data_IF_425222314424
#
_entry.id   IF_425222314424
#
_cell.length_a   1.000
_cell.length_b   1.000
_cell.length_c   1.000
_cell.angle_alpha   90.00
_cell.angle_beta   90.00
_cell.angle_gamma   90.00
#
_symmetry.space_group_name_H-M   'P 1'
#
loop_
_entity.id
_entity.type
_entity.pdbx_description
1 polymer ?
#
# COMPACT_ATOMS: atom_id res chain seq x y z
N UNK A 1 2.27 -5.41 0.11
CA UNK A 1 0.81 -5.63 1.11
C UNK A 1 0.28 -7.07 1.58
N UNK A 2 0.23 -7.93 0.32
CA UNK A 2 -0.10 -9.09 0.79
C UNK A 2 1.09 -10.25 1.57
N UNK A 3 2.08 -10.47 1.03
CA UNK A 3 3.54 -10.89 1.71
C UNK A 3 3.22 -10.02 3.10
N UNK A 4 3.37 -9.07 3.54
CA UNK A 4 2.94 -8.64 4.70
C UNK A 4 2.16 -9.15 6.01
N UNK A 5 0.88 -9.40 5.03
CA UNK A 5 -0.12 -10.04 5.94
C UNK A 5 0.40 -11.58 6.40
N UNK A 6 1.05 -12.24 5.26
CA UNK A 6 1.30 -13.27 5.63
C UNK A 6 2.40 -13.57 6.46
N UNK A 7 3.30 -12.50 6.86
CA UNK A 7 4.24 -12.19 7.30
C UNK A 7 3.91 -12.06 9.06
N UNK A 8 2.69 -11.12 9.16
CA UNK A 8 2.20 -11.14 10.11
C UNK A 8 1.61 -11.86 10.87
N UNK A 9 0.71 -12.76 9.80
CA UNK A 9 -0.40 -14.34 10.22
C UNK A 9 1.30 -14.94 10.77
N UNK A 10 1.86 -15.44 10.53
CA UNK A 10 2.86 -16.11 11.08
C UNK A 10 3.36 -15.68 12.77
N UNK A 11 3.83 -14.15 12.76
CA UNK A 11 4.21 -13.71 13.93
C UNK A 11 2.87 -13.43 15.01
N UNK A 12 1.96 -13.38 14.74
CA UNK A 12 0.40 -13.23 15.94
C UNK A 12 0.39 -14.94 16.01
N UNK A 13 0.70 -15.97 15.13
CA UNK A 13 0.04 -17.40 15.25
C UNK A 13 1.18 -17.62 16.35
N UNK A 14 2.45 -16.93 16.01
CA UNK A 14 3.79 -17.48 17.33
C UNK A 14 3.25 -17.18 18.77
N UNK A 15 2.85 -15.75 18.81
CA UNK A 15 2.20 -14.98 20.12
C UNK A 15 1.01 -16.02 20.62
N UNK A 16 -0.01 -16.16 19.62
CA UNK A 16 -0.71 -17.21 19.91
C UNK A 16 -0.59 -18.28 20.85
N UNK A 17 0.28 -18.99 20.07
CA UNK A 17 1.02 -20.21 20.57
C UNK A 17 1.60 -20.49 21.95
N UNK A 18 1.60 -18.69 22.30
CA UNK A 18 2.60 -18.70 23.64
C UNK A 18 1.60 -18.06 24.83
N UNK A 19 0.41 -17.63 24.69
CA UNK A 19 -0.32 -17.37 25.36
C UNK A 19 -0.39 -16.01 25.82
N UNK A 20 0.48 -15.07 24.80
CA UNK A 20 1.46 -13.83 25.01
C UNK A 20 0.60 -12.40 24.55
N UNK A 21 -0.76 -12.79 24.22
CA UNK A 21 -1.34 -11.57 23.08
C UNK A 21 -1.90 -10.66 23.95
N UNK A 22 -1.49 -10.82 25.93
CA UNK A 22 -1.94 -9.83 26.63
C UNK A 22 -0.83 -9.02 26.96
N UNK A 23 0.27 -9.26 26.71
CA UNK A 23 1.56 -8.72 27.30
C UNK A 23 2.47 -8.06 26.25
N UNK A 24 2.07 -6.89 26.67
CA UNK A 24 3.19 -5.36 25.37
C UNK A 24 4.24 -5.81 25.26
N UNK A 25 4.92 -6.21 26.79
CA UNK A 25 6.72 -6.35 26.42
C UNK A 25 7.06 -7.57 26.22
N UNK A 26 6.51 -8.68 25.43
CA UNK A 26 6.74 -9.98 24.94
C UNK A 26 7.46 -9.61 23.69
N UNK A 27 8.18 -10.34 23.24
CA UNK A 27 8.90 -10.23 22.11
C UNK A 27 8.65 -11.26 21.08
N UNK A 28 8.32 -11.36 19.79
CA UNK A 28 8.59 -12.62 18.88
C UNK A 28 9.35 -13.03 19.03
N UNK A 29 9.80 -14.26 18.55
CA UNK A 29 10.86 -14.89 18.39
C UNK A 29 11.32 -14.68 16.72
N UNK A 30 10.20 -14.24 15.79
CA UNK A 30 10.36 -14.71 14.78
C UNK A 30 11.58 -13.17 14.20
N UNK A 31 12.60 -13.68 13.74
CA UNK A 31 13.76 -12.82 13.41
C UNK A 31 12.97 -11.25 12.28
N UNK A 32 13.90 -10.51 12.27
CA UNK A 32 13.52 -9.09 11.83
C UNK A 32 13.66 -9.43 10.16
N UNK A 33 14.46 -10.35 9.85
CA UNK A 33 14.84 -10.41 8.57
C UNK A 33 13.95 -10.72 7.84
N UNK A 34 12.74 -10.96 7.94
CA UNK A 34 11.34 -11.41 7.43
C UNK A 34 10.89 -9.62 6.90
N UNK A 35 11.32 -8.79 7.34
CA UNK A 35 10.60 -7.80 6.93
C UNK A 35 11.29 -6.97 5.83
N UNK A 36 12.65 -7.04 5.30
CA UNK A 36 13.28 -6.58 4.24
C UNK A 36 12.64 -7.24 2.51
N UNK A 37 12.00 -8.37 2.97
CA UNK A 37 11.70 -8.98 1.77
C UNK A 37 10.31 -8.15 0.70
N UNK A 38 9.39 -7.49 1.91
CA UNK A 38 8.33 -6.94 1.45
C UNK A 38 9.12 -5.22 1.30
N UNK A 39 9.47 -5.03 2.22
CA UNK A 39 10.28 -3.52 1.38
C UNK A 39 10.62 -3.51 0.33
N UNK A 40 11.55 -4.74 0.24
CA UNK A 40 12.66 -4.20 -1.71
C UNK A 40 11.85 -4.47 -2.51
N UNK A 41 10.44 -5.38 -2.66
CA UNK A 41 8.97 -5.57 -3.35
C UNK A 41 8.61 -3.97 -3.26
N UNK A 42 8.35 -3.38 -2.42
CA UNK A 42 7.82 -1.98 -2.57
C UNK A 42 8.96 -0.85 -3.10
N UNK A 43 9.80 -1.21 -2.78
CA UNK A 43 11.10 -0.13 -3.24
C UNK A 43 11.10 -0.40 -4.91
N UNK A 44 10.93 -1.94 -5.05
CA UNK A 44 10.90 -2.07 -6.84
C UNK A 44 9.91 -1.13 -7.18
N UNK A 45 8.81 -1.77 -6.70
CA UNK A 45 7.71 -1.31 -7.58
C UNK A 45 7.54 0.19 -7.60
N UNK A 46 7.84 1.02 -6.38
CA UNK A 46 8.06 2.55 -6.62
C UNK A 46 9.06 2.84 -7.87
N UNK A 47 10.03 2.58 -7.59
CA UNK A 47 11.03 2.57 -8.54
C UNK A 47 10.44 2.60 -10.40
N UNK A 48 10.11 1.51 -10.52
CA UNK A 48 9.06 1.55 -11.58
C UNK A 48 7.75 2.24 -12.09
N UNK A 49 7.24 2.36 -10.89
CA UNK A 49 6.11 3.33 -11.37
C UNK A 49 6.27 4.86 -11.38
N UNK A 50 7.28 5.27 -10.53
CA UNK A 50 7.12 6.96 -10.32
C UNK A 50 7.87 7.46 -11.62
N UNK A 51 8.90 6.89 -12.49
CA UNK A 51 9.28 7.37 -13.79
C UNK A 51 8.29 7.21 -14.91
N UNK A 52 7.58 5.84 -14.75
CA UNK A 52 6.51 5.30 -16.00
C UNK A 52 5.52 6.56 -15.86
N UNK A 53 4.79 6.72 -14.54
CA UNK A 53 4.09 7.55 -14.75
C UNK A 53 4.28 9.44 -15.05
N UNK A 54 5.32 9.22 -14.86
CA UNK A 54 5.95 10.87 -15.22
C UNK A 54 6.10 10.99 -16.31
N UNK A 55 6.73 9.56 -17.03
CA UNK A 55 6.85 9.73 -18.55
C UNK A 55 5.35 9.69 -19.25
N UNK A 56 4.60 9.16 -18.84
CA UNK A 56 3.39 9.05 -19.39
C UNK A 56 2.65 10.34 -19.12
N UNK A 57 2.38 11.56 -18.44
CA UNK A 57 1.99 12.26 -18.51
C UNK A 57 2.61 13.79 -19.28
N UNK A 58 3.92 13.63 -19.14
CA UNK A 58 4.49 14.39 -19.81
C UNK A 58 4.70 14.17 -21.43
N UNK A 59 3.73 13.04 -21.82
CA UNK A 59 3.62 12.29 -23.35
C UNK A 59 2.05 12.79 -23.77
N UNK A 60 1.42 12.42 -22.54
CA UNK A 60 0.26 12.92 -23.16
C UNK A 60 -0.33 14.40 -22.76
N UNK A 61 0.02 15.44 -21.94
CA UNK A 61 -0.32 16.78 -21.74
C UNK A 61 -0.25 17.42 -22.53
N UNK A 62 -1.02 18.56 -23.02
CA UNK A 62 -0.89 19.33 -23.76
C UNK A 62 0.57 19.86 -23.69
N UNK A 63 1.30 20.91 -24.67
CA UNK A 63 2.16 21.81 -24.35
C UNK A 63 2.21 22.82 -23.05
N UNK A 64 1.05 23.33 -22.74
CA UNK A 64 1.23 24.49 -21.74
C UNK A 64 1.13 23.79 -20.77
N UNK A 65 0.44 22.52 -20.07
CA UNK A 65 0.28 21.69 -19.05
C UNK A 65 1.52 20.82 -18.55
N UNK A 66 2.58 20.66 -19.52
CA UNK A 66 3.56 20.00 -18.87
C UNK A 66 4.13 20.38 -17.56
N UNK A 67 4.76 21.23 -17.84
CA UNK A 67 5.59 22.19 -16.16
C UNK A 67 4.15 22.19 -14.85
N UNK A 68 3.16 21.70 -15.23
CA UNK A 68 1.94 21.33 -14.21
C UNK A 68 1.98 19.62 -13.47
N UNK A 69 2.59 18.87 -14.66
CA UNK A 69 2.41 17.10 -14.47
C UNK A 69 3.62 17.18 -12.89
N UNK A 70 4.27 17.93 -12.42
CA UNK A 70 5.05 17.26 -11.11
C UNK A 70 4.09 17.72 -10.15
N UNK A 71 3.41 19.05 -10.27
CA UNK A 71 2.53 19.24 -9.59
C UNK A 71 1.14 18.07 -8.97
N UNK A 72 0.82 18.06 -9.85
CA UNK A 72 -0.69 16.69 -10.31
C UNK A 72 0.04 15.14 -9.26
N UNK A 73 1.09 14.88 -9.46
CA UNK A 73 2.09 13.75 -8.87
C UNK A 73 1.84 14.17 -7.84
N UNK A 74 2.64 15.47 -6.95
CA UNK A 74 3.17 15.55 -5.33
C UNK A 74 1.27 15.85 -5.14
N UNK A 75 0.04 16.33 -5.74
CA UNK A 75 -1.35 16.18 -5.01
C UNK A 75 -1.81 15.02 -5.17
N UNK A 76 -1.30 14.22 -6.24
CA UNK A 76 -1.86 12.46 -6.19
C UNK A 76 -0.86 11.60 -4.85
N UNK A 77 0.07 12.10 -4.56
CA UNK A 77 0.67 11.54 -3.25
C UNK A 77 0.29 12.22 -2.13
N UNK A 78 0.06 13.21 -2.07
CA UNK A 78 -0.80 13.98 -1.15
C UNK A 78 -2.08 13.45 -0.40
N UNK A 79 -2.66 13.31 -1.40
CA UNK A 79 -4.28 12.65 -1.72
C UNK A 79 -3.55 10.90 -0.81
N UNK A 80 -2.86 10.78 -1.28
CA UNK A 80 -2.72 8.87 -0.82
C UNK A 80 -2.68 8.92 0.31
N UNK A 81 -2.01 10.00 1.10
CA UNK A 81 -1.49 10.30 2.48
C UNK A 81 -2.60 10.73 3.65
N UNK A 82 -3.33 11.54 2.93
CA UNK A 82 -5.27 11.76 3.51
C UNK A 82 -6.10 10.59 3.20
N UNK A 83 -6.07 10.16 2.25
CA UNK A 83 -6.59 8.67 2.30
C UNK A 83 -6.27 7.79 3.28
N UNK A 84 -5.15 6.84 3.28
CA UNK A 84 -4.39 6.29 4.05
C UNK A 84 -4.63 6.66 5.65
N UNK A 85 -4.71 8.07 5.81
CA UNK A 85 -5.48 8.24 7.41
C UNK A 85 -6.58 8.43 7.32
N UNK A 86 -7.75 8.83 6.99
CA UNK A 86 -8.91 8.39 6.57
C UNK A 86 -9.35 7.53 6.93
N UNK A 87 -8.21 6.18 6.23
CA UNK A 87 -9.06 4.36 6.13
C UNK A 87 -8.61 4.02 7.69
N UNK A 88 -7.32 4.82 8.07
CA UNK A 88 -7.09 3.98 9.25
C UNK A 88 -8.04 4.33 10.15
N UNK A 89 -8.35 5.63 10.38
CA UNK A 89 -9.42 6.11 11.32
C UNK A 89 -10.66 5.15 11.32
N UNK A 90 -11.53 5.17 10.35
CA UNK A 90 -12.72 4.28 9.52
C UNK A 90 -12.52 3.06 10.64
N UNK A 91 -10.83 2.10 10.55
CA UNK A 91 -10.72 0.97 10.81
C UNK A 91 -10.64 1.14 12.14
N UNK A 92 -10.03 2.07 12.75
CA UNK A 92 -10.20 1.91 14.19
C UNK A 92 -11.40 2.30 15.07
N UNK A 93 -12.75 3.29 14.18
CA UNK A 93 -13.77 3.57 14.78
C UNK A 93 -14.64 2.29 14.37
N UNK A 94 -14.48 1.20 13.45
CA UNK A 94 -15.94 0.35 12.54
C UNK A 94 -15.08 -1.34 13.33
N UNK A 95 -13.81 -1.20 14.04
CA UNK A 95 -12.83 -2.59 14.42
C UNK A 95 -12.66 -2.40 15.42
N UNK A 96 -12.18 -3.73 16.28
CA UNK A 96 -11.54 -3.59 17.09
C UNK A 96 -9.74 -3.91 16.75
N UNK A 97 -9.85 -4.36 15.22
CA UNK A 97 -8.37 -4.62 14.80
C UNK A 97 -6.86 -3.96 15.06
N UNK A 98 -6.89 -2.64 15.66
CA UNK A 98 -6.11 -1.69 16.16
C UNK A 98 -6.41 -1.22 17.20
N UNK A 99 -5.64 -1.70 18.32
CA UNK A 99 -5.77 -1.56 20.05
C UNK A 99 -4.23 -1.50 20.14
N UNK A 100 -3.89 -0.40 20.68
CA UNK A 100 -2.82 -0.04 21.57
C UNK A 100 -1.33 -1.19 21.88
N UNK A 101 -1.66 -2.43 22.14
CA UNK A 101 -1.19 -3.95 22.47
C UNK A 101 -1.09 -4.50 20.55
N UNK A 102 0.65 -3.95 20.36
CA UNK A 102 0.74 -4.45 19.03
C UNK A 102 0.59 -6.20 18.97
N UNK A 103 0.90 -6.56 20.56
CA UNK A 103 0.66 -8.63 20.17
C UNK A 103 -1.00 -8.95 20.60
N UNK A 104 -1.48 -8.07 20.52
CA UNK A 104 -3.79 -8.17 20.74
C UNK A 104 -3.66 -7.81 19.27
N UNK A 105 -2.98 -7.03 18.38
CA UNK A 105 -3.56 -6.39 17.54
C UNK A 105 -3.93 -7.26 16.34
N UNK A 106 -4.89 -7.06 15.15
CA UNK A 106 -4.95 -7.97 14.38
C UNK A 106 -4.40 -7.06 12.82
N UNK A 107 -3.29 -6.77 12.79
CA UNK A 107 -2.47 -6.00 12.30
C UNK A 107 -2.56 -6.96 10.13
N UNK A 108 -3.19 -7.94 10.47
CA UNK A 108 -3.12 -9.15 9.35
C UNK A 108 -4.57 -9.18 8.49
N UNK A 109 -5.70 -8.42 9.32
CA UNK A 109 -6.95 -8.01 8.97
C UNK A 109 -6.79 -6.75 7.72
N UNK A 110 -6.00 -5.71 8.72
CA UNK A 110 -5.96 -4.35 8.26
C UNK A 110 -5.15 -4.74 6.60
N UNK A 111 -4.02 -5.51 6.63
CA UNK A 111 -3.01 -5.60 5.21
C UNK A 111 -4.00 -6.72 4.48
N UNK A 112 -4.61 -7.44 4.48
CA UNK A 112 -5.44 -8.37 3.92
C UNK A 112 -6.76 -7.11 3.00
N UNK A 113 -7.07 -6.61 3.77
CA UNK A 113 -8.38 -5.03 3.28
C UNK A 113 -7.05 -4.64 2.76
N UNK A 114 -6.35 -4.14 2.49
CA UNK A 114 -5.36 -3.30 1.60
C UNK A 114 -5.25 -4.19 0.51
N UNK A 115 -4.61 -5.43 0.65
CA UNK A 115 -4.58 -6.26 -0.78
C UNK A 115 -5.50 -6.29 -1.64
N UNK A 116 -6.69 -6.17 -1.05
CA UNK A 116 -8.19 -6.45 -1.87
C UNK A 116 -8.40 -4.90 -2.35
N UNK A 117 -8.42 -4.03 -1.61
CA UNK A 117 -8.39 -2.30 -2.40
C UNK A 117 -7.37 -2.47 -3.23
N UNK A 118 -6.10 -2.79 -2.68
CA UNK A 118 -5.09 -2.41 -4.29
C UNK A 118 -5.40 -3.56 -5.46
N UNK A 119 -5.71 -4.85 -5.22
CA UNK A 119 -6.16 -6.00 -6.25
C UNK A 119 -7.18 -5.32 -7.40
N UNK A 120 -8.53 -4.55 -6.36
CA UNK A 120 -9.56 -4.03 -7.25
C UNK A 120 -9.21 -2.39 -7.99
N UNK A 121 -8.13 -1.88 -7.51
CA UNK A 121 -7.92 -0.52 -8.09
C UNK A 121 -6.65 -1.16 -9.40
N UNK A 122 -6.11 -2.53 -9.07
CA UNK A 122 -5.48 -3.07 -10.47
C UNK A 122 -6.30 -3.39 -11.37
N UNK A 123 -7.68 -3.80 -11.01
CA UNK A 123 -8.34 -4.38 -12.40
C UNK A 123 -9.01 -3.17 -12.42
N UNK A 124 -9.61 -1.97 -12.23
CA UNK A 124 -10.12 -0.60 -11.95
C UNK A 124 -8.88 0.04 -13.76
N UNK A 125 -7.54 -0.16 -13.01
CA UNK A 125 -6.47 0.44 -13.90
C UNK A 125 -6.18 -0.40 -15.27
N UNK A 126 -6.62 -1.66 -14.87
CA UNK A 126 -6.29 -2.48 -16.16
C UNK A 126 -7.37 -2.03 -17.29
N UNK A 127 -8.19 -2.19 -16.74
CA UNK A 127 -9.86 -1.87 -17.59
C UNK A 127 -9.76 -0.70 -18.13
N UNK A 128 -9.27 0.32 -17.63
CA UNK A 128 -9.27 1.85 -18.15
C UNK A 128 -7.73 1.83 -19.27
N UNK A 129 -6.64 1.20 -18.68
CA UNK A 129 -5.46 0.79 -19.52
C UNK A 129 -5.73 0.46 -21.60
N UNK A 130 -6.53 -0.89 -21.08
CA UNK A 130 -7.34 -1.14 -22.44
C UNK A 130 -7.91 -0.73 -23.27
N UNK A 131 -8.80 0.17 -22.48
CA UNK A 131 -10.16 1.14 -23.12
C UNK A 131 -9.19 2.60 -23.28
N UNK A 132 -7.82 2.92 -22.79
CA UNK A 132 -7.28 4.10 -23.59
C UNK A 132 -6.34 3.99 -24.32
N UNK A 133 -7.03 4.65 -25.25
CA UNK A 133 -6.31 4.90 -26.74
C UNK A 133 -5.47 5.92 -26.69
N UNK A 134 -4.41 5.52 -26.72
CA UNK A 134 -3.10 6.26 -27.07
C UNK A 134 -2.94 7.44 -27.93
N UNK A 135 -2.83 8.69 -27.71
CA UNK A 135 -3.23 10.04 -28.44
C UNK A 135 -1.38 9.74 -29.66
N UNK A 136 -0.97 8.76 -30.28
CA UNK A 136 -0.10 9.30 -30.98
C UNK A 136 -0.10 10.46 -31.56
N UNK A 137 0.31 11.53 -30.74
CA UNK A 137 0.98 12.60 -31.40
C UNK A 137 2.29 12.97 -32.45
N UNK A 138 2.16 12.01 -33.49
CA UNK A 138 3.06 12.34 -34.39
C UNK A 138 4.05 11.33 -35.04
N UNK A 139 3.74 10.24 -35.89
CA UNK A 139 5.34 10.37 -36.98
C UNK A 139 5.16 11.18 -37.59
#
# INVERSE_FOLDING_TARGET
>A
MAASAVIERHRTATVRAHGEEGNPAWLSPLSAMWVPLPFAVAGAEEALHFPAQVTLYYQEFPPSLKNTATGMMAMIVALGFYLSTALINVVQRATTWLPDNMNASRLENLYWLLTVLVAVNLGYFLTCAKLYRYQNIGK
#
